data_IF_669825161070
#
_entry.id   IF_669825161070
#
_cell.length_a   1.000
_cell.length_b   1.000
_cell.length_c   1.000
_cell.angle_alpha   90.00
_cell.angle_beta   90.00
_cell.angle_gamma   90.00
#
_symmetry.space_group_name_H-M   'P 1'
#
loop_
_entity.id
_entity.type
_entity.pdbx_description
1 polymer ?
#
# COMPACT_ATOMS: atom_id res chain seq x y z
N UNK A 1 7.95 -7.67 13.38
CA UNK A 1 8.13 -6.64 14.25
C UNK A 1 6.61 -5.67 14.28
N UNK A 2 6.37 -5.57 15.10
CA UNK A 2 5.19 -4.47 15.24
C UNK A 2 5.88 -3.43 14.57
N UNK A 3 5.36 -2.20 13.54
CA UNK A 3 5.51 -1.12 13.44
C UNK A 3 4.52 -0.06 13.75
N UNK A 4 3.20 -0.01 13.82
CA UNK A 4 2.67 0.86 13.94
C UNK A 4 1.15 -0.06 14.09
N UNK A 5 -0.15 0.86 15.18
CA UNK A 5 -1.21 0.18 15.35
C UNK A 5 -2.62 1.45 15.75
N UNK A 6 -3.35 1.13 15.07
CA UNK A 6 -4.95 1.78 14.81
C UNK A 6 -5.86 0.90 16.27
N UNK A 7 -7.08 1.81 16.19
CA UNK A 7 -8.11 0.79 16.56
C UNK A 7 -8.31 -0.45 16.31
N UNK A 8 -8.39 -0.56 15.17
CA UNK A 8 -8.51 -1.78 14.80
C UNK A 8 -7.65 -2.94 14.61
N UNK A 9 -6.98 -2.26 13.68
CA UNK A 9 -5.06 -2.81 13.26
C UNK A 9 -3.76 -2.94 13.95
N UNK A 10 -3.34 -4.18 13.49
CA UNK A 10 -1.78 -3.97 13.58
C UNK A 10 -1.13 -4.12 12.28
N UNK A 11 0.01 -3.08 12.56
CA UNK A 11 0.74 -3.14 11.36
C UNK A 11 2.55 -3.45 11.82
N UNK A 12 2.73 -4.55 10.61
CA UNK A 12 4.06 -5.15 11.03
C UNK A 12 4.74 -5.67 10.06
N UNK A 13 5.63 -5.96 10.00
CA UNK A 13 6.99 -6.12 9.14
C UNK A 13 6.41 -7.88 8.30
N UNK A 14 6.82 -7.99 7.47
CA UNK A 14 6.54 -9.60 6.70
C UNK A 14 7.91 -10.25 7.24
N UNK A 15 7.48 -11.63 7.77
CA UNK A 15 8.59 -12.70 7.79
C UNK A 15 8.08 -13.38 6.22
N UNK A 16 9.51 -14.78 6.32
CA UNK A 16 9.23 -15.38 5.13
C UNK A 16 8.05 -16.85 5.65
N UNK A 17 7.87 -16.88 6.59
CA UNK A 17 6.60 -17.61 7.34
C UNK A 17 5.28 -16.48 7.14
N UNK A 18 4.79 -15.58 6.62
CA UNK A 18 4.17 -15.13 5.85
C UNK A 18 3.65 -15.53 4.45
N UNK A 19 4.09 -16.36 3.84
CA UNK A 19 4.06 -16.75 2.40
C UNK A 19 2.54 -17.02 2.34
N UNK A 20 2.23 -18.36 2.82
CA UNK A 20 0.85 -18.64 2.14
C UNK A 20 -0.48 -17.84 2.44
N UNK A 21 -0.30 -17.00 3.62
CA UNK A 21 -1.59 -16.19 4.07
C UNK A 21 -1.66 -15.12 2.71
N UNK A 22 -0.25 -14.79 2.51
CA UNK A 22 -0.24 -13.71 1.83
C UNK A 22 -0.32 -13.57 0.10
N UNK A 23 -0.28 -15.53 0.27
CA UNK A 23 -0.32 -16.08 -1.72
C UNK A 23 -1.74 -16.05 -1.61
N UNK A 24 -2.39 -16.38 -0.59
CA UNK A 24 -3.81 -16.57 -1.03
C UNK A 24 -4.49 -15.03 -1.29
N UNK A 25 -4.12 -14.15 -0.70
CA UNK A 25 -4.28 -13.09 -0.82
C UNK A 25 -4.11 -12.19 -2.23
N UNK A 26 -2.86 -12.05 -2.67
CA UNK A 26 -2.31 -11.37 -3.98
C UNK A 26 -2.09 -12.46 -4.66
N UNK A 27 -2.83 -13.43 -5.04
CA UNK A 27 -3.12 -14.23 -5.89
C UNK A 27 -4.73 -14.35 -6.44
N UNK A 28 -5.43 -13.37 -5.48
CA UNK A 28 -6.70 -13.83 -5.78
C UNK A 28 -7.52 -12.94 -6.75
N UNK A 29 -7.98 -12.87 -8.03
CA UNK A 29 -7.93 -12.11 -9.08
C UNK A 29 -8.85 -10.91 -8.64
N UNK A 30 -10.03 -11.21 -7.84
CA UNK A 30 -10.89 -10.02 -7.02
C UNK A 30 -9.93 -9.29 -6.77
N UNK A 31 -9.36 -9.52 -5.28
CA UNK A 31 -8.54 -8.62 -4.76
C UNK A 31 -7.55 -7.88 -5.60
N UNK A 32 -7.06 -8.81 -6.58
CA UNK A 32 -5.69 -8.09 -7.69
C UNK A 32 -6.30 -7.15 -8.76
N UNK A 33 -7.88 -7.74 -8.70
CA UNK A 33 -8.77 -6.52 -10.31
C UNK A 33 -7.91 -5.67 -10.83
N UNK A 34 -7.59 -4.84 -10.02
CA UNK A 34 -6.65 -3.04 -10.39
C UNK A 34 -5.08 -3.08 -10.63
N UNK A 35 -4.60 -4.71 -10.56
CA UNK A 35 -3.25 -5.03 -10.69
C UNK A 35 -3.29 -5.65 -12.21
N UNK A 36 -2.32 -5.62 -12.69
CA UNK A 36 -1.66 -6.33 -14.33
C UNK A 36 -2.81 -7.68 -14.26
N UNK A 37 -2.32 -8.21 -12.92
CA UNK A 37 -2.57 -9.72 -12.66
C UNK A 37 -2.50 -10.27 -11.76
N UNK A 38 -3.05 -11.11 -11.03
CA UNK A 38 -3.13 -12.11 -10.03
C UNK A 38 -1.24 -12.18 -10.01
N UNK A 39 -1.06 -12.11 -8.62
CA UNK A 39 0.60 -12.66 -8.13
C UNK A 39 1.01 -14.24 -8.32
N UNK A 40 1.82 -14.81 -9.09
CA UNK A 40 2.20 -16.32 -9.02
C UNK A 40 2.94 -16.42 -7.91
N UNK A 41 3.38 -17.56 -7.25
CA UNK A 41 3.92 -18.02 -6.30
C UNK A 41 5.50 -17.17 -6.17
N UNK A 42 6.13 -17.21 -7.49
CA UNK A 42 7.55 -16.35 -7.88
C UNK A 42 7.10 -14.75 -7.10
N UNK A 43 6.27 -14.28 -8.12
CA UNK A 43 5.92 -13.57 -7.84
C UNK A 43 5.84 -12.58 -6.30
N UNK A 44 4.83 -13.29 -5.49
CA UNK A 44 4.74 -13.03 -3.93
C UNK A 44 5.95 -13.28 -3.03
N UNK A 45 7.56 -14.59 -3.66
CA UNK A 45 8.32 -14.54 -2.63
C UNK A 45 9.10 -12.91 -2.92
N UNK A 46 9.34 -12.93 -4.16
CA UNK A 46 9.91 -11.51 -4.73
C UNK A 46 9.31 -10.09 -3.88
N UNK A 47 8.05 -10.43 -3.30
CA UNK A 47 7.57 -9.38 -2.84
C UNK A 47 7.59 -8.94 -1.66
N UNK A 48 7.53 -10.48 -0.70
CA UNK A 48 7.89 -10.75 0.61
C UNK A 48 9.59 -9.99 0.79
N UNK A 49 10.37 -10.49 -0.17
CA UNK A 49 12.07 -10.19 -0.16
C UNK A 49 11.92 -8.57 -0.31
N UNK A 50 11.39 -8.11 -1.19
CA UNK A 50 11.61 -6.89 -1.71
C UNK A 50 11.33 -5.88 -0.28
N UNK A 51 10.27 -6.30 0.52
CA UNK A 51 9.92 -5.24 1.40
C UNK A 51 10.69 -5.93 2.77
N UNK A 52 11.23 -6.98 3.00
CA UNK A 52 12.04 -7.50 3.83
C UNK A 52 13.58 -6.22 3.91
N UNK A 53 13.77 -6.26 2.29
CA UNK A 53 15.14 -5.67 1.74
C UNK A 53 14.71 -4.18 2.01
N UNK A 54 13.47 -3.76 1.79
CA UNK A 54 13.48 -2.11 2.52
C UNK A 54 13.64 -1.62 3.10
N UNK A 55 12.94 -2.69 4.06
CA UNK A 55 13.02 -2.54 5.96
C UNK A 55 14.27 -2.02 5.96
N UNK A 56 15.64 -2.97 5.52
CA UNK A 56 16.77 -2.64 5.57
C UNK A 56 17.48 -1.96 5.25
N UNK A 57 17.67 -1.29 4.11
CA UNK A 57 17.88 -0.41 3.05
C UNK A 57 17.07 0.91 3.82
N UNK A 58 15.75 1.26 3.79
CA UNK A 58 14.88 2.75 3.56
C UNK A 58 14.52 2.98 5.14
N UNK A 59 14.63 1.87 5.87
CA UNK A 59 13.81 1.98 7.14
C UNK A 59 11.93 1.52 6.71
N UNK A 60 11.80 1.74 5.60
CA UNK A 60 10.44 1.12 5.22
C UNK A 60 10.15 0.57 4.10
N UNK A 61 8.76 -0.08 3.99
CA UNK A 61 8.09 -0.88 2.89
C UNK A 61 6.72 -1.00 3.14
N UNK A 62 6.36 -2.28 2.32
CA UNK A 62 4.64 -2.35 2.70
C UNK A 62 5.23 -3.39 4.17
N UNK A 63 3.68 -3.41 4.98
CA UNK A 63 3.77 -3.80 5.86
C UNK A 63 2.48 -4.53 5.87
N UNK A 64 2.79 -5.97 6.66
CA UNK A 64 0.94 -6.77 6.95
C UNK A 64 0.48 -6.13 7.85
N UNK A 65 -1.33 -6.38 7.44
CA UNK A 65 -2.27 -5.69 7.96
C UNK A 65 -2.80 -7.12 9.14
N UNK A 66 -3.01 -6.67 9.93
CA UNK A 66 -3.34 -7.90 11.24
C UNK A 66 -4.83 -6.75 11.76
N UNK A 67 -5.89 -8.09 11.28
CA UNK A 67 -7.34 -7.55 12.21
C UNK A 67 -7.23 -7.75 13.82
N UNK A 68 -6.88 -6.68 14.54
CA UNK A 68 -6.95 -7.48 15.93
C UNK A 68 -8.36 -8.22 16.46
N UNK A 69 -9.10 -8.16 16.03
CA UNK A 69 -10.78 -9.06 16.57
C UNK A 69 -9.98 -10.14 16.28
N UNK A 70 -9.77 -10.53 15.15
CA UNK A 70 -10.18 -12.02 14.62
C UNK A 70 -8.19 -12.69 14.31
N UNK A 71 -7.12 -11.82 14.63
CA UNK A 71 -5.72 -11.99 14.52
C UNK A 71 -5.56 -12.77 13.40
N UNK A 72 -5.88 -12.24 12.33
CA UNK A 72 -6.38 -12.61 11.06
C UNK A 72 -5.33 -11.38 9.98
N UNK A 73 -4.34 -11.85 8.73
CA UNK A 73 -3.92 -11.00 8.18
C UNK A 73 -5.11 -10.49 7.24
N UNK A 74 -5.36 -9.20 6.67
CA UNK A 74 -6.33 -9.25 5.76
C UNK A 74 -5.34 -7.92 4.30
N UNK A 75 -4.27 -8.22 4.36
CA UNK A 75 -4.00 -7.65 3.17
C UNK A 75 -2.13 -7.26 3.71
N UNK A 76 -2.01 -5.63 3.23
CA UNK A 76 -0.84 -4.69 3.75
C UNK A 76 -0.86 -3.35 3.01
N UNK A 77 -0.50 -2.58 3.79
CA UNK A 77 -0.27 -1.17 3.45
C UNK A 77 1.17 -0.91 4.19
N UNK A 78 1.66 0.31 3.12
CA UNK A 78 2.96 0.77 3.43
C UNK A 78 3.59 1.75 2.52
N UNK A 79 4.89 1.92 2.57
CA UNK A 79 5.47 3.13 1.46
C UNK A 79 6.26 2.31 0.97
N UNK A 80 6.57 2.24 -0.29
CA UNK A 80 7.74 1.78 -0.85
C UNK A 80 8.36 2.73 -1.82
N UNK A 81 9.63 3.04 -2.41
CA UNK A 81 10.58 3.93 -3.37
C UNK A 81 9.93 3.20 -4.66
N UNK A 82 9.15 4.21 -5.75
CA UNK A 82 9.14 3.64 -7.07
C UNK A 82 8.93 4.60 -7.95
N UNK A 83 9.55 4.42 -8.94
CA UNK A 83 9.21 4.53 -9.85
C UNK A 83 8.17 5.00 -10.71
N UNK A 84 7.60 6.36 -11.00
CA UNK A 84 6.32 6.47 -10.79
C UNK A 84 5.93 7.73 -12.01
N UNK A 85 5.41 7.56 -13.47
CA UNK A 85 5.53 9.03 -14.26
C UNK A 85 6.79 9.07 -14.13
N UNK A 86 8.15 8.43 -14.36
CA UNK A 86 9.18 8.41 -14.30
C UNK A 86 10.39 9.68 -13.46
N UNK A 87 9.55 9.47 -12.40
CA UNK A 87 10.26 9.75 -11.54
C UNK A 87 10.17 9.02 -9.82
N UNK A 88 11.43 9.39 -9.09
CA UNK A 88 11.16 8.20 -8.05
C UNK A 88 10.61 8.74 -6.68
N UNK A 89 9.46 8.26 -6.18
CA UNK A 89 8.37 8.34 -5.45
C UNK A 89 8.35 7.52 -3.89
N UNK A 90 8.22 8.20 -3.04
CA UNK A 90 7.67 7.80 -1.93
C UNK A 90 6.19 7.17 -2.08
N UNK A 91 5.84 5.80 -2.41
CA UNK A 91 4.66 5.48 -3.01
C UNK A 91 3.94 4.72 -1.56
N UNK A 92 2.78 5.57 -1.04
CA UNK A 92 1.76 4.96 -0.45
C UNK A 92 0.99 3.95 -0.96
N UNK A 93 1.15 2.57 -1.26
CA UNK A 93 0.26 1.93 -1.10
C UNK A 93 -0.86 0.79 -0.34
N UNK A 94 -1.71 -0.08 -0.48
CA UNK A 94 -2.50 -0.68 0.30
C UNK A 94 -3.14 -1.90 -0.96
N UNK A 95 -3.44 -3.28 -0.41
CA UNK A 95 -4.44 -4.33 -0.56
C UNK A 95 -4.87 -4.74 0.25
N UNK A 96 -6.39 -5.05 0.12
CA UNK A 96 -7.18 -5.27 1.41
C UNK A 96 -7.65 -6.44 0.62
N UNK A 97 -7.50 -7.73 0.85
CA UNK A 97 -8.56 -9.31 0.84
C UNK A 97 -9.66 -8.35 0.84
N UNK A 98 -10.62 -8.91 -0.33
CA UNK A 98 -11.67 -8.51 -1.11
C UNK A 98 -12.67 -9.06 0.09
N UNK A 99 -12.28 -9.67 1.07
CA UNK A 99 -13.77 -10.34 1.96
C UNK A 99 -13.49 -9.46 3.02
N UNK A 100 -12.99 -8.60 2.99
CA UNK A 100 -12.90 -7.11 4.03
C UNK A 100 -12.93 -6.09 3.39
N UNK A 101 -13.19 -5.92 2.47
CA UNK A 101 -13.78 -4.33 1.65
C UNK A 101 -14.80 -3.88 2.07
N UNK A 102 -15.12 -2.44 2.09
CA UNK A 102 -16.27 -1.70 2.50
C UNK A 102 -16.27 -1.49 3.81
N UNK A 103 -15.48 -2.10 4.44
CA UNK A 103 -15.93 -1.85 6.09
C UNK A 103 -14.40 -0.87 7.03
N UNK A 104 -13.52 0.75 5.71
CA UNK A 104 -12.78 1.00 6.44
C UNK A 104 -11.36 0.84 6.16
N UNK A 105 -11.09 -0.97 6.91
CA UNK A 105 -9.88 -1.09 6.74
C UNK A 105 -8.27 -0.25 6.04
N UNK A 106 -8.76 -0.09 4.51
CA UNK A 106 -7.75 0.73 3.78
C UNK A 106 -7.67 1.85 3.87
N UNK A 107 -8.81 2.36 4.48
CA UNK A 107 -8.44 4.08 4.71
C UNK A 107 -7.94 4.26 6.05
N UNK A 108 -8.22 3.44 7.05
CA UNK A 108 -7.28 3.83 8.32
C UNK A 108 -6.10 3.00 8.35
N UNK A 109 -6.00 2.14 7.58
CA UNK A 109 -4.18 1.42 7.24
C UNK A 109 -3.50 2.73 6.49
N UNK A 110 -4.09 3.22 5.39
CA UNK A 110 -3.82 4.27 4.72
C UNK A 110 -3.17 5.46 5.25
N UNK A 111 -4.31 6.13 6.37
CA UNK A 111 -4.16 7.05 7.46
C UNK A 111 -3.16 7.00 8.35
N UNK A 112 -2.97 6.00 9.10
CA UNK A 112 -1.76 5.29 9.93
C UNK A 112 -0.68 5.26 9.09
N UNK A 113 -0.59 5.07 8.10
CA UNK A 113 1.11 4.82 7.11
C UNK A 113 1.33 6.39 7.03
N UNK A 114 0.63 7.08 6.22
CA UNK A 114 0.77 8.32 5.90
C UNK A 114 1.21 9.30 7.36
N UNK A 115 0.47 9.27 8.40
CA UNK A 115 1.14 9.74 9.97
C UNK A 115 2.74 9.57 9.87
N UNK A 116 2.67 7.94 10.26
CA UNK A 116 3.54 7.66 9.96
C UNK A 116 5.20 7.84 9.31
N UNK A 117 4.75 8.20 7.87
CA UNK A 117 5.92 8.56 6.73
C UNK A 117 6.14 9.95 7.05
N UNK A 118 5.41 11.13 7.71
CA UNK A 118 5.26 12.09 7.72
C UNK A 118 6.13 12.07 9.54
N UNK A 119 5.69 11.60 10.22
CA UNK A 119 6.17 11.82 11.94
C UNK A 119 7.03 11.06 11.96
N UNK A 120 7.14 9.85 11.67
CA UNK A 120 8.08 9.22 12.12
C UNK A 120 9.29 8.73 11.45
N UNK A 121 9.06 8.92 10.20
CA UNK A 121 10.30 8.58 9.04
C UNK A 121 10.44 9.62 8.31
N UNK A 122 9.71 10.83 8.81
CA UNK A 122 10.06 12.27 8.25
C UNK A 122 10.47 12.17 7.26
N UNK A 123 9.30 11.78 6.05
CA UNK A 123 9.39 11.83 4.39
C UNK A 123 9.01 13.36 4.39
N UNK A 124 9.26 13.97 3.51
CA UNK A 124 9.44 15.35 2.89
C UNK A 124 7.63 15.10 2.03
N UNK A 125 7.25 14.06 1.19
CA UNK A 125 6.26 14.02 0.70
C UNK A 125 6.00 12.30 0.52
N UNK A 126 4.71 12.42 0.11
CA UNK A 126 3.77 10.40 -0.29
C UNK A 126 3.23 11.39 -1.58
N UNK A 127 3.22 10.11 -2.47
CA UNK A 127 2.20 9.97 -3.09
C UNK A 127 1.26 8.62 -3.36
N UNK A 128 0.32 8.55 -4.19
CA UNK A 128 -0.65 7.62 -4.19
C UNK A 128 -1.15 7.47 -5.50
N UNK A 129 -0.54 6.50 -6.24
CA UNK A 129 -1.32 5.97 -7.93
C UNK A 129 -2.42 5.18 -7.83
N UNK A 130 -3.12 5.45 -8.61
CA UNK A 130 -4.51 4.59 -9.06
C UNK A 130 -5.13 4.53 -10.52
N UNK A 131 -5.66 3.42 -11.00
CA UNK A 131 -6.18 3.58 -12.17
C UNK A 131 -7.39 4.36 -12.05
N UNK A 132 -7.95 4.89 -12.94
CA UNK A 132 -9.19 6.54 -12.91
C UNK A 132 -10.68 5.70 -12.59
N UNK A 133 -10.55 4.23 -12.91
CA UNK A 133 -11.81 3.20 -12.67
C UNK A 133 -11.39 2.92 -11.34
N UNK A 134 -10.50 2.89 -10.27
CA UNK A 134 -10.18 2.33 -9.24
C UNK A 134 -10.91 3.69 -8.23
N UNK A 135 -12.56 3.22 -8.03
CA UNK A 135 -13.06 4.53 -7.30
C UNK A 135 -12.80 4.50 -5.72
N UNK A 136 -12.54 3.26 -5.62
CA UNK A 136 -12.15 3.18 -4.03
C UNK A 136 -11.21 3.85 -3.90
N UNK A 137 -10.23 3.84 -4.21
CA UNK A 137 -8.51 4.03 -3.94
C UNK A 137 -8.57 5.32 -3.98
N UNK A 138 -8.99 6.14 -4.84
CA UNK A 138 -9.65 7.34 -4.93
C UNK A 138 -10.18 7.88 -3.87
N UNK A 139 -11.40 7.23 -3.51
CA UNK A 139 -11.70 8.07 -2.29
C UNK A 139 -11.07 8.17 -1.22
N UNK A 140 -10.43 6.62 -0.71
CA UNK A 140 -9.44 6.66 0.05
C UNK A 140 -8.11 7.90 0.36
N UNK A 141 -7.48 8.17 -1.13
CA UNK A 141 -6.61 9.41 -1.06
C UNK A 141 -7.17 10.58 -0.70
N UNK A 142 -8.60 11.21 -1.04
CA UNK A 142 -9.04 12.05 -0.89
C UNK A 142 -9.56 12.32 0.80
N UNK A 143 -10.04 11.29 1.33
CA UNK A 143 -10.30 11.38 2.67
C UNK A 143 -9.37 10.97 3.43
N UNK A 144 -7.64 11.30 3.31
CA UNK A 144 -6.94 10.90 4.21
C UNK A 144 -6.45 11.97 3.56
N UNK A 145 -6.64 13.53 2.85
CA UNK A 145 -6.63 14.64 2.80
C UNK A 145 -5.44 14.93 1.93
N UNK A 146 -5.23 14.22 0.37
CA UNK A 146 -4.04 14.07 -0.29
C UNK A 146 -5.09 15.00 -1.56
N UNK A 147 -4.10 15.22 -2.56
CA UNK A 147 -4.80 15.97 -3.79
C UNK A 147 -4.13 15.54 -5.34
N UNK A 148 -5.15 15.73 -5.97
CA UNK A 148 -4.80 14.97 -7.04
C UNK A 148 -3.76 16.12 -7.64
N UNK A 149 -3.02 15.53 -8.21
CA UNK A 149 -1.67 16.45 -8.86
C UNK A 149 -1.49 16.33 -10.33
N UNK A 150 -1.95 15.00 -10.84
CA UNK A 150 -2.06 14.75 -12.16
C UNK A 150 -2.75 13.64 -13.00
N UNK A 151 -2.71 13.07 -13.96
CA UNK A 151 -2.86 12.24 -14.96
C UNK A 151 -2.09 11.43 -16.07
N UNK A 152 -1.57 10.68 -15.95
CA UNK A 152 -1.01 9.81 -16.52
C UNK A 152 -1.17 8.20 -17.69
N UNK A 153 0.39 7.96 -18.34
CA UNK A 153 -0.56 6.65 -18.94
C UNK A 153 0.41 5.38 -18.05
N UNK A 154 0.15 4.27 -17.28
CA UNK A 154 0.81 3.95 -16.39
C UNK A 154 1.19 2.58 -17.25
N UNK A 155 2.65 2.41 -17.83
CA UNK A 155 3.41 1.64 -18.75
C UNK A 155 3.36 0.70 -18.11
N UNK A 156 3.27 0.76 -17.00
CA UNK A 156 3.64 -0.46 -15.67
C UNK A 156 2.48 -1.24 -15.26
N UNK A 157 1.35 -0.74 -15.84
CA UNK A 157 0.15 -1.15 -15.51
C UNK A 157 -0.44 -1.35 -16.89
N UNK A 158 -0.35 -2.10 -17.89
CA UNK A 158 -1.22 -2.06 -19.67
C UNK A 158 -1.40 -0.37 -19.58
N UNK A 159 -0.81 0.76 -19.65
CA UNK A 159 -1.00 1.78 -20.55
C UNK A 159 -1.83 2.42 -20.07
N UNK A 160 -2.62 1.81 -18.91
CA UNK A 160 -4.21 2.88 -18.47
C UNK A 160 -4.08 4.33 -18.13
N UNK A 161 -4.66 4.82 -18.02
CA UNK A 161 -5.30 5.93 -17.40
C UNK A 161 -5.09 5.93 -16.05
N UNK A 162 -4.03 6.79 -15.02
CA UNK A 162 -3.92 6.89 -13.73
C UNK A 162 -3.79 8.10 -13.40
N UNK A 163 -4.19 8.31 -12.09
CA UNK A 163 -4.20 8.86 -10.93
C UNK A 163 -3.10 9.20 -10.42
N UNK A 164 -2.35 10.18 -10.10
CA UNK A 164 -1.45 10.55 -9.37
C UNK A 164 -1.94 11.45 -8.26
N UNK A 165 -1.80 11.30 -6.69
CA UNK A 165 -2.40 12.25 -6.00
C UNK A 165 -1.16 12.33 -4.75
N UNK A 166 -1.26 13.65 -4.50
CA UNK A 166 0.48 13.83 -3.48
C UNK A 166 -0.49 14.93 -2.08
N UNK A 167 0.52 14.39 -1.15
CA UNK A 167 0.77 15.42 -0.13
C UNK A 167 2.25 15.17 0.05
N UNK A 168 2.14 16.63 0.85
CA UNK A 168 3.66 16.99 1.42
C UNK A 168 3.39 17.24 2.83
N UNK A 169 4.76 17.04 3.75
CA UNK A 169 4.54 17.13 5.13
C UNK A 169 4.52 18.85 4.79
N UNK A 170 3.42 19.36 6.24
CA UNK A 170 3.02 20.37 6.57
C UNK A 170 5.22 21.06 6.98
N UNK A 171 5.61 21.93 6.36
CA UNK A 171 6.30 22.62 7.16
C UNK A 171 5.97 22.95 8.33
N UNK A 172 6.98 22.58 9.33
CA UNK A 172 6.64 22.96 10.80
C UNK A 172 6.67 24.93 11.12
#
# INVERSE_FOLDING_TARGET
MKVLETERLIIRQYTTGDFDVIYGILSDPVTMSFWPKPFDKEQVTHWIERNMRSYQENGFGRWLIVLKERDVIIGDCGIMKSEINSKLENDLGYIIDQHYWKQGYGTEAARACMHYAFDGLQLDSICINMPVDHVSSRRVAELIGMKLETEFNNSRNRNIRTYLFRKDRKSS
#
